data_IF_208583833230
#
_entry.id   IF_208583833230
#
_cell.length_a   1.000
_cell.length_b   1.000
_cell.length_c   1.000
_cell.angle_alpha   90.00
_cell.angle_beta   90.00
_cell.angle_gamma   90.00
#
_symmetry.space_group_name_H-M   'P 1'
#
loop_
_entity.id
_entity.type
_entity.pdbx_description
1 polymer ?
#
# COMPACT_ATOMS: atom_id res chain seq x y z
N UNK A 1 -25.18 -15.28 6.03
CA UNK A 1 -24.88 -14.42 5.28
C UNK A 1 -24.56 -14.62 3.98
N UNK A 2 -25.74 -14.83 3.01
CA UNK A 2 -24.26 -15.00 1.65
C UNK A 2 -23.40 -14.01 1.20
N UNK A 3 -22.47 -14.39 0.80
CA UNK A 3 -21.30 -13.91 0.69
C UNK A 3 -21.77 -12.87 -0.76
N UNK A 4 -22.03 -12.20 -0.29
CA UNK A 4 -22.04 -10.93 -1.69
C UNK A 4 -21.02 -10.46 -2.21
N UNK A 5 -20.49 -10.14 -3.34
CA UNK A 5 -19.28 -10.69 -4.10
C UNK A 5 -18.93 -9.07 -3.46
N UNK A 6 -17.68 -9.47 -2.58
CA UNK A 6 -16.97 -7.84 -2.08
C UNK A 6 -16.44 -7.17 -3.51
N UNK A 7 -16.76 -5.89 -3.60
CA UNK A 7 -15.97 -4.87 -4.29
C UNK A 7 -14.88 -4.23 -3.70
N UNK A 8 -13.56 -4.37 -4.07
CA UNK A 8 -12.87 -3.74 -3.39
C UNK A 8 -11.82 -2.45 -4.26
N UNK A 9 -11.65 -1.85 -3.59
CA UNK A 9 -10.69 -0.64 -4.17
C UNK A 9 -9.25 -1.29 -3.63
N UNK A 10 -8.23 -0.96 -4.32
CA UNK A 10 -6.88 -1.21 -4.23
C UNK A 10 -6.11 0.21 -4.31
N UNK A 11 -5.96 0.86 -3.37
CA UNK A 11 -4.31 1.90 -3.87
C UNK A 11 -3.30 1.41 -4.29
N UNK A 12 -2.64 1.71 -4.96
CA UNK A 12 -1.21 2.04 -5.22
C UNK A 12 -0.36 3.40 -4.73
N UNK A 13 0.33 3.14 -3.55
CA UNK A 13 1.14 3.87 -2.77
C UNK A 13 2.37 4.09 -3.35
N UNK A 14 2.91 5.19 -4.07
CA UNK A 14 4.35 5.39 -3.94
C UNK A 14 5.00 5.50 -2.71
N UNK A 15 6.02 4.93 -2.85
CA UNK A 15 7.06 5.08 -1.73
C UNK A 15 8.44 4.97 -1.91
N UNK A 16 9.13 5.79 -1.27
CA UNK A 16 10.78 6.25 -1.43
C UNK A 16 11.58 4.86 -1.51
N UNK A 17 11.12 4.30 -0.70
CA UNK A 17 11.81 2.99 0.17
C UNK A 17 10.65 1.52 0.42
N UNK A 18 11.03 0.28 -0.42
CA UNK A 18 10.06 -0.73 -0.50
C UNK A 18 10.01 -1.59 0.83
N UNK A 19 11.09 -1.84 1.86
CA UNK A 19 11.59 -2.34 2.95
C UNK A 19 11.19 -1.73 3.96
N UNK A 20 11.25 -0.42 3.91
CA UNK A 20 11.04 0.48 5.23
C UNK A 20 9.81 0.34 4.81
N UNK A 21 8.89 0.84 3.94
CA UNK A 21 7.44 0.92 3.86
C UNK A 21 7.04 -0.17 4.62
N UNK A 22 7.23 -1.75 3.36
CA UNK A 22 7.09 -2.86 3.79
C UNK A 22 7.10 -2.92 5.30
N UNK A 23 7.99 -2.58 6.14
CA UNK A 23 8.69 -2.68 8.33
C UNK A 23 7.37 -2.24 8.74
N UNK A 24 7.08 -0.78 8.45
CA UNK A 24 5.94 0.26 8.78
C UNK A 24 4.77 -0.88 8.72
N UNK A 25 4.44 -0.91 7.45
CA UNK A 25 2.69 -1.76 7.51
C UNK A 25 2.84 -2.54 7.93
N UNK A 26 3.69 -3.88 8.03
CA UNK A 26 3.73 -4.99 9.02
C UNK A 26 3.95 -4.92 10.29
N UNK A 27 4.83 -4.45 10.67
CA UNK A 27 5.44 -4.22 12.35
C UNK A 27 4.68 -3.03 12.91
N UNK A 28 4.32 -2.17 12.44
CA UNK A 28 3.71 -0.71 13.26
C UNK A 28 1.85 -1.01 12.72
N UNK A 29 1.35 -1.16 11.85
CA UNK A 29 -0.08 -0.81 11.27
C UNK A 29 -0.78 -2.47 11.82
N UNK A 30 -0.34 -3.87 11.36
CA UNK A 30 -0.15 -5.12 11.76
C UNK A 30 -0.72 -5.13 10.39
N UNK A 31 -0.67 -5.45 8.94
CA UNK A 31 -0.48 -5.74 7.91
C UNK A 31 0.25 -6.81 7.64
N UNK A 32 -0.46 -7.75 6.84
CA UNK A 32 0.52 -9.25 6.31
C UNK A 32 0.67 -9.07 4.97
N UNK A 33 2.29 -9.17 4.70
CA UNK A 33 2.98 -9.24 3.40
C UNK A 33 2.29 -10.51 2.62
N UNK A 34 1.50 -10.34 1.69
CA UNK A 34 1.03 -11.64 0.27
C UNK A 34 2.33 -11.70 -0.84
N UNK A 35 2.60 -10.47 -1.33
CA UNK A 35 3.14 -10.51 -2.01
C UNK A 35 4.54 -9.34 -2.19
N UNK A 36 5.61 -9.92 -2.63
CA UNK A 36 7.18 -8.86 -2.50
C UNK A 36 8.08 -9.34 -3.75
N UNK A 37 8.35 -8.49 -4.54
CA UNK A 37 8.79 -8.36 -5.75
C UNK A 37 9.95 -7.82 -6.04
N UNK A 38 10.97 -7.44 -5.61
CA UNK A 38 11.73 -5.80 -6.27
C UNK A 38 11.35 -4.87 -5.53
N UNK A 39 10.67 -4.12 -6.09
CA UNK A 39 10.35 -2.48 -6.02
C UNK A 39 8.97 -2.59 -5.26
N UNK A 40 8.06 -3.50 -5.23
CA UNK A 40 6.59 -4.10 -5.59
C UNK A 40 6.33 -4.65 -4.53
N UNK A 41 4.95 -4.28 -3.96
CA UNK A 41 4.37 -5.21 -2.73
C UNK A 41 3.53 -5.07 -2.46
N UNK A 42 2.45 -6.19 -2.52
CA UNK A 42 0.61 -6.35 -1.68
C UNK A 42 0.75 -6.70 -0.33
N UNK A 43 0.08 -5.49 0.16
CA UNK A 43 -0.46 -6.06 1.94
C UNK A 43 -1.91 -6.11 2.08
N UNK A 44 -2.05 -6.79 2.83
CA UNK A 44 -3.51 -7.25 3.48
C UNK A 44 -4.02 -7.08 4.88
N UNK A 45 -4.48 -6.35 5.11
CA UNK A 45 -5.02 -6.28 6.82
C UNK A 45 -6.81 -6.54 6.36
N UNK A 46 -6.75 -7.40 7.03
CA UNK A 46 -8.54 -8.36 7.12
C UNK A 46 -8.98 -7.85 5.51
N UNK A 47 -9.74 -7.06 4.94
CA UNK A 47 -10.35 -6.73 3.81
C UNK A 47 -9.97 -5.40 3.27
N UNK A 48 -8.80 -4.90 4.14
CA UNK A 48 -8.02 -3.99 3.38
C UNK A 48 -6.78 -4.39 2.66
N UNK A 49 -6.63 -4.14 1.44
CA UNK A 49 -5.64 -4.16 0.68
C UNK A 49 -4.85 -2.98 0.09
N UNK A 50 -3.55 -2.55 0.20
CA UNK A 50 -2.53 -1.82 -0.05
C UNK A 50 -1.85 -2.29 -1.27
N UNK A 51 -1.57 -1.60 -2.29
CA UNK A 51 -0.09 -1.63 -3.20
C UNK A 51 0.47 -0.99 -2.67
N UNK A 52 2.03 -1.28 -3.00
CA UNK A 52 3.35 -0.36 -2.59
C UNK A 52 3.88 -0.76 -3.88
N UNK A 53 4.50 0.57 -4.52
CA UNK A 53 5.58 0.74 -5.76
C UNK A 53 6.77 1.26 -5.17
N UNK A 54 7.77 1.45 -5.04
CA UNK A 54 9.23 2.20 -5.04
C UNK A 54 9.43 3.27 -6.38
N UNK A 55 9.49 3.94 -6.27
CA UNK A 55 9.91 5.26 -6.80
C UNK A 55 11.13 4.96 -7.61
N UNK A 56 11.09 5.02 -8.60
CA UNK A 56 12.98 5.20 -9.52
C UNK A 56 13.48 6.55 -9.48
N UNK A 57 14.21 6.86 -8.96
CA UNK A 57 14.78 8.40 -9.14
C UNK A 57 13.54 9.38 -9.18
N UNK A 58 13.91 10.48 -10.17
CA UNK A 58 12.76 11.33 -10.17
C UNK A 58 11.79 11.26 -10.64
N UNK A 59 11.37 9.69 -11.07
CA UNK A 59 9.77 9.21 -11.18
C UNK A 59 8.79 9.45 -10.33
N UNK A 60 9.44 9.81 -9.02
CA UNK A 60 8.36 10.61 -8.22
C UNK A 60 7.45 11.17 -8.67
N UNK A 61 6.21 11.83 -7.76
CA UNK A 61 5.75 12.84 -8.46
C UNK A 61 5.93 14.10 -8.47
N UNK A 62 5.95 15.30 -9.22
CA UNK A 62 6.79 15.69 -9.63
C UNK A 62 6.55 17.12 -8.47
N UNK A 63 7.90 17.78 -8.28
CA UNK A 63 7.74 19.23 -6.62
C UNK A 63 6.29 19.81 -6.90
N UNK A 64 5.99 19.97 -5.75
CA UNK A 64 4.30 20.67 -5.96
C UNK A 64 3.56 20.14 -4.64
N UNK A 65 2.29 20.02 -5.06
CA UNK A 65 0.99 19.78 -3.42
C UNK A 65 0.86 18.06 -3.36
N UNK A 66 2.57 17.50 -3.35
CA UNK A 66 2.62 16.32 -2.96
C UNK A 66 1.31 15.63 -1.44
N UNK A 67 0.73 15.92 -1.80
CA UNK A 67 -0.35 15.12 -1.18
C UNK A 67 -1.56 14.12 -1.39
N UNK A 68 -1.23 13.26 -2.21
CA UNK A 68 -1.91 11.82 -1.98
C UNK A 68 -1.89 11.35 -0.60
N UNK A 69 -2.82 11.80 0.17
CA UNK A 69 -3.35 10.86 1.47
C UNK A 69 -4.21 10.23 1.02
N UNK A 70 -3.71 8.85 1.08
CA UNK A 70 -4.62 7.81 1.35
C UNK A 70 -5.13 7.31 2.91
N UNK A 71 -6.34 8.14 3.12
CA UNK A 71 -6.94 7.72 3.94
C UNK A 71 -7.74 6.32 3.88
N UNK A 72 -7.16 5.02 4.49
CA UNK A 72 -8.25 3.94 4.67
C UNK A 72 -8.38 3.29 6.12
N UNK A 73 -9.67 3.70 6.06
CA UNK A 73 -10.51 3.29 7.21
C UNK A 73 -10.38 1.66 6.96
N UNK A 74 -9.81 1.22 8.41
CA UNK A 74 -9.80 -0.32 8.61
C UNK A 74 -10.53 -0.54 10.19
N UNK A 75 -11.33 -1.14 10.10
CA UNK A 75 -12.59 -1.79 10.76
C UNK A 75 -11.43 -2.59 11.65
#
# INVERSE_FOLDING_TARGET
MKEGAFIRITPFIHVPDIDAAIGFFEGVLGFTKYIHFGTYAYLEREKCGVRLLQNAGDEGAPPGNRRFAYYIDVE
#
